data_IF_593134336970
#
_entry.id   IF_593134336970
#
_cell.length_a   1.000
_cell.length_b   1.000
_cell.length_c   1.000
_cell.angle_alpha   90.00
_cell.angle_beta   90.00
_cell.angle_gamma   90.00
#
_symmetry.space_group_name_H-M   'P 1'
#
loop_
_entity.id
_entity.type
_entity.pdbx_description
1 polymer ?
#
# COMPACT_ATOMS: atom_id res chain seq x y z
N UNK A 1 -33.06 -84.23 16.02
CA UNK A 1 -33.62 -82.63 16.01
C UNK A 1 -32.22 -82.15 17.11
N UNK A 2 -31.36 -81.70 16.24
CA UNK A 2 -30.00 -80.99 16.82
C UNK A 2 -29.52 -80.15 15.37
N UNK A 3 -29.21 -79.08 14.92
CA UNK A 3 -28.64 -77.94 15.74
C UNK A 3 -28.67 -76.70 15.20
N UNK A 4 -29.11 -75.77 15.36
CA UNK A 4 -28.79 -73.97 14.81
C UNK A 4 -27.51 -73.64 15.02
N UNK A 5 -26.68 -73.70 13.97
CA UNK A 5 -26.08 -72.75 13.95
C UNK A 5 -26.12 -71.22 14.60
N UNK A 6 -25.22 -71.04 15.07
CA UNK A 6 -24.44 -69.91 15.43
C UNK A 6 -23.76 -69.20 14.93
N UNK A 7 -24.21 -68.15 14.41
CA UNK A 7 -23.32 -66.67 13.56
C UNK A 7 -22.02 -66.81 14.30
N UNK A 8 -21.49 -67.07 13.65
CA UNK A 8 -19.54 -67.34 14.53
C UNK A 8 -18.96 -65.37 14.20
N UNK A 9 -18.89 -64.79 15.45
CA UNK A 9 -18.36 -63.77 16.03
C UNK A 9 -16.70 -63.62 15.13
N UNK A 10 -17.07 -63.52 14.23
CA UNK A 10 -15.39 -63.42 13.18
C UNK A 10 -14.10 -62.42 14.06
N UNK A 11 -13.69 -62.46 14.81
CA UNK A 11 -11.86 -61.50 15.40
C UNK A 11 -11.65 -61.11 14.30
N UNK A 12 -11.14 -60.52 14.06
CA UNK A 12 -10.20 -59.42 13.03
C UNK A 12 -8.80 -60.48 13.28
N UNK A 13 -7.64 -60.58 12.24
CA UNK A 13 -6.52 -61.50 12.73
C UNK A 13 -5.66 -60.43 12.80
N UNK A 14 -4.58 -60.55 13.71
CA UNK A 14 -3.78 -59.47 14.13
C UNK A 14 -2.77 -58.69 13.01
N UNK A 15 -2.43 -59.71 11.80
CA UNK A 15 -2.00 -59.32 10.97
C UNK A 15 -3.08 -58.32 9.66
N UNK A 16 -4.81 -58.56 9.60
CA UNK A 16 -5.54 -57.64 8.68
C UNK A 16 -5.20 -56.27 9.76
N UNK A 17 -5.25 -56.21 11.43
CA UNK A 17 -5.18 -55.04 12.07
C UNK A 17 -3.55 -54.08 12.07
N UNK A 18 -2.77 -55.02 12.06
CA UNK A 18 -1.79 -53.96 11.15
C UNK A 18 -1.56 -53.52 10.39
N UNK A 19 -2.15 -54.23 8.98
CA UNK A 19 -2.54 -53.65 7.72
C UNK A 19 -3.19 -52.33 7.87
N UNK A 20 -4.41 -52.66 8.46
CA UNK A 20 -5.24 -51.21 8.83
C UNK A 20 -4.79 -50.44 9.19
N UNK A 21 -3.88 -50.30 10.14
CA UNK A 21 -3.46 -49.69 11.19
C UNK A 21 -2.49 -48.56 10.35
N UNK A 22 -1.34 -49.05 10.03
CA UNK A 22 -0.54 -48.72 9.00
C UNK A 22 -0.99 -48.11 7.84
N UNK A 23 -1.82 -48.51 7.24
CA UNK A 23 -2.71 -47.62 6.09
C UNK A 23 -3.32 -46.18 6.55
N UNK A 24 -4.06 -46.60 7.86
CA UNK A 24 -4.65 -45.09 8.60
C UNK A 24 -3.76 -44.00 9.11
N UNK A 25 -2.36 -44.86 9.74
CA UNK A 25 -1.68 -43.75 10.16
C UNK A 25 -0.79 -42.95 8.78
N UNK A 26 -0.50 -43.63 8.12
CA UNK A 26 -0.24 -42.64 6.48
C UNK A 26 -1.04 -41.79 6.00
N UNK A 27 -2.47 -42.21 5.73
CA UNK A 27 -3.67 -41.21 5.86
C UNK A 27 -3.53 -40.34 6.38
N UNK A 28 -3.31 -40.15 7.91
CA UNK A 28 -3.63 -39.37 8.71
C UNK A 28 -2.55 -38.65 8.64
N UNK A 29 -1.37 -39.02 8.55
CA UNK A 29 0.31 -38.00 8.51
C UNK A 29 0.09 -37.53 7.05
N UNK A 30 -0.92 -37.80 6.02
CA UNK A 30 -0.70 -36.66 4.54
C UNK A 30 -1.85 -35.98 4.91
N UNK A 31 -3.05 -36.27 5.92
CA UNK A 31 -4.08 -35.30 5.93
C UNK A 31 -3.44 -34.18 7.38
N UNK A 32 -2.55 -34.70 8.03
CA UNK A 32 -1.90 -33.24 8.84
C UNK A 32 -1.11 -32.81 8.42
N UNK A 33 0.00 -33.04 7.42
CA UNK A 33 1.05 -32.20 6.66
C UNK A 33 -0.23 -31.29 5.82
N UNK A 34 -0.96 -32.20 4.98
CA UNK A 34 -1.63 -31.19 4.16
C UNK A 34 -1.96 -29.98 4.69
N UNK A 35 -3.00 -30.51 6.01
CA UNK A 35 -3.20 -29.40 6.98
C UNK A 35 -2.34 -28.04 7.24
N UNK A 36 -1.44 -28.77 7.92
CA UNK A 36 -0.25 -27.64 7.66
C UNK A 36 0.21 -26.46 6.63
N UNK A 37 0.31 -27.70 5.63
CA UNK A 37 0.96 -26.30 4.27
C UNK A 37 -0.11 -25.77 3.72
N UNK A 38 -1.99 -25.68 4.38
CA UNK A 38 -3.01 -25.14 3.55
C UNK A 38 -2.61 -24.14 5.05
N UNK A 39 -2.63 -24.09 6.45
CA UNK A 39 -2.60 -22.97 6.65
C UNK A 39 -1.35 -21.97 6.80
N UNK A 40 -0.29 -22.39 6.49
CA UNK A 40 0.69 -22.18 5.57
C UNK A 40 0.56 -20.79 4.29
N UNK A 41 -0.02 -21.92 3.58
CA UNK A 41 -0.73 -20.97 2.28
C UNK A 41 -1.24 -19.75 2.76
N UNK A 42 -2.38 -20.07 3.50
CA UNK A 42 -3.14 -19.52 3.64
C UNK A 42 -2.72 -17.92 4.22
N UNK A 43 -2.13 -17.90 5.35
CA UNK A 43 -0.85 -17.36 6.28
C UNK A 43 0.18 -15.68 5.10
N UNK A 44 0.26 -17.29 4.19
CA UNK A 44 1.21 -16.25 3.32
C UNK A 44 0.22 -15.45 1.91
N UNK A 45 -0.98 -15.63 2.01
CA UNK A 45 -1.46 -15.49 1.04
C UNK A 45 -2.21 -13.45 1.57
N UNK A 46 -2.66 -14.15 3.02
CA UNK A 46 -2.75 -13.11 4.10
C UNK A 46 -1.86 -11.48 3.94
N UNK A 47 -0.69 -11.78 4.04
CA UNK A 47 0.73 -11.19 4.22
C UNK A 47 0.75 -10.29 2.76
N UNK A 48 0.51 -11.37 1.89
CA UNK A 48 0.72 -10.66 0.35
C UNK A 48 -0.30 -9.70 -0.01
N UNK A 49 -1.43 -9.68 0.48
CA UNK A 49 -2.40 -8.81 0.18
C UNK A 49 -2.62 -7.85 0.87
N UNK A 50 -2.15 -8.19 2.48
CA UNK A 50 -2.05 -6.98 2.96
C UNK A 50 -1.35 -6.15 2.49
N UNK A 51 0.02 -6.40 2.30
CA UNK A 51 1.48 -5.00 1.31
C UNK A 51 0.69 -4.73 0.09
N UNK A 52 0.51 -5.92 -0.89
CA UNK A 52 -0.37 -5.08 -1.70
C UNK A 52 -1.57 -4.22 -1.42
N UNK A 53 -2.47 -3.87 -0.24
CA UNK A 53 -3.24 -3.01 0.02
C UNK A 53 -2.26 -1.60 0.32
N UNK A 54 -1.57 -1.81 0.96
CA UNK A 54 -0.56 -0.82 1.43
C UNK A 54 0.09 0.09 0.20
N UNK A 55 0.90 -0.69 -0.87
CA UNK A 55 0.90 -0.70 -2.44
C UNK A 55 0.41 0.43 -2.76
N UNK A 56 -0.79 0.25 -3.47
CA UNK A 56 -2.11 0.65 -3.48
C UNK A 56 -2.65 2.40 -3.21
N UNK A 57 -2.52 2.06 -1.91
CA UNK A 57 -2.89 3.12 -0.93
C UNK A 57 -1.70 4.22 -1.34
N UNK A 58 -0.82 3.52 -1.10
CA UNK A 58 0.22 5.12 -1.33
C UNK A 58 -0.07 5.38 -2.65
N UNK A 59 -0.02 4.54 -3.62
CA UNK A 59 -0.19 5.11 -5.03
C UNK A 59 -1.57 6.19 -5.46
N UNK A 60 -2.29 5.76 -4.55
CA UNK A 60 -3.59 6.61 -4.54
C UNK A 60 -3.05 7.89 -3.68
N UNK A 61 -2.91 8.15 -2.40
CA UNK A 61 -2.76 8.89 -1.69
C UNK A 61 -1.58 10.45 -2.56
N UNK A 62 -0.80 9.44 -3.49
CA UNK A 62 0.31 10.26 -3.74
C UNK A 62 -0.41 11.05 -5.14
N UNK A 63 -0.70 9.79 -5.99
CA UNK A 63 -1.58 10.37 -7.43
C UNK A 63 -2.59 11.63 -7.06
N UNK A 64 -3.34 11.60 -5.76
CA UNK A 64 -4.37 12.35 -5.08
C UNK A 64 -3.79 14.06 -5.03
N UNK A 65 -2.56 13.63 -4.46
CA UNK A 65 -2.10 14.96 -4.09
C UNK A 65 -1.45 15.40 -5.01
N UNK A 66 -0.73 14.51 -6.13
CA UNK A 66 -0.31 15.03 -7.16
C UNK A 66 -0.95 15.86 -7.89
N UNK A 67 -2.61 15.36 -8.46
CA UNK A 67 -3.19 15.86 -8.94
C UNK A 67 -3.43 17.25 -8.65
N UNK A 68 -3.80 17.84 -7.44
CA UNK A 68 -3.79 18.83 -6.88
C UNK A 68 -2.88 19.90 -6.40
N UNK A 69 -1.59 19.20 -6.93
CA UNK A 69 -0.61 20.13 -6.64
C UNK A 69 -0.76 21.29 -8.04
N UNK A 70 0.44 22.53 -6.94
CA UNK A 70 0.80 23.11 -8.21
C UNK A 70 2.47 23.07 -8.32
N UNK A 71 3.29 22.45 -7.53
CA UNK A 71 4.42 21.89 -7.95
C UNK A 71 4.54 20.87 -7.32
N UNK A 72 5.39 19.86 -7.74
CA UNK A 72 6.30 18.42 -7.36
C UNK A 72 7.61 18.63 -7.28
N UNK A 73 8.25 18.29 -5.98
CA UNK A 73 9.76 18.34 -6.23
C UNK A 73 10.22 17.33 -5.13
N UNK A 74 11.09 16.22 -5.81
CA UNK A 74 11.72 14.85 -5.45
C UNK A 74 12.57 15.48 -5.25
N UNK A 75 13.57 14.74 -4.00
CA UNK A 75 14.47 14.86 -3.30
C UNK A 75 15.78 14.32 -3.82
N UNK A 76 16.77 14.80 -4.03
CA UNK A 76 18.08 13.98 -4.98
C UNK A 76 18.36 12.97 -4.13
N UNK A 77 17.87 12.33 -3.08
CA UNK A 77 18.53 11.37 -2.46
C UNK A 77 17.39 10.38 -3.08
N UNK A 78 16.14 10.67 -3.62
CA UNK A 78 14.93 9.69 -3.86
C UNK A 78 14.40 9.29 -2.93
N UNK A 79 14.36 9.66 -1.40
CA UNK A 79 13.87 9.32 0.11
C UNK A 79 12.59 10.30 0.42
N UNK A 80 12.11 11.74 -0.42
CA UNK A 80 11.36 12.26 -0.29
C UNK A 80 10.21 12.88 -1.14
N UNK A 81 9.32 12.88 -0.98
CA UNK A 81 8.35 14.04 -2.44
C UNK A 81 7.69 14.91 -2.00
N UNK A 82 8.01 16.11 -1.99
CA UNK A 82 7.60 17.38 -1.70
C UNK A 82 6.19 18.07 -2.47
N UNK A 83 5.43 18.49 -2.27
CA UNK A 83 4.82 19.18 -3.46
C UNK A 83 3.44 20.22 -2.27
N UNK A 84 3.68 21.28 -3.34
CA UNK A 84 2.84 22.46 -3.05
C UNK A 84 1.23 22.11 -3.14
N UNK A 85 0.65 22.44 -2.57
CA UNK A 85 -1.22 21.93 -2.81
C UNK A 85 -1.95 23.29 -2.65
N UNK A 86 -2.95 23.89 -3.04
CA UNK A 86 -3.48 24.96 -2.97
C UNK A 86 -4.63 25.02 -1.86
N UNK A 87 -5.19 25.84 -1.42
CA UNK A 87 -5.89 26.08 -0.30
C UNK A 87 -6.99 25.91 -0.85
N UNK A 88 -8.11 25.49 -1.49
CA UNK A 88 -9.41 25.35 -2.00
C UNK A 88 -10.37 25.82 -1.18
N UNK A 89 -10.24 25.52 0.30
CA UNK A 89 -11.44 25.89 1.13
C UNK A 89 -10.81 27.50 1.99
N UNK A 90 -11.79 28.43 1.81
CA UNK A 90 -11.39 29.87 2.74
C UNK A 90 -11.29 29.34 4.24
N UNK A 91 -10.24 29.33 5.09
CA UNK A 91 -10.23 28.97 6.79
C UNK A 91 -9.73 30.22 7.49
N UNK A 92 -10.15 29.93 8.71
CA UNK A 92 -10.21 31.03 9.67
C UNK A 92 -8.18 31.61 9.75
N UNK A 93 -8.32 32.69 9.41
CA UNK A 93 -7.15 33.26 9.72
C UNK A 93 -6.24 33.27 8.14
N UNK A 94 -7.03 33.29 6.98
CA UNK A 94 -6.51 33.72 5.65
C UNK A 94 -6.88 34.65 5.23
N UNK A 95 -6.37 35.63 4.84
CA UNK A 95 -6.71 36.69 3.95
C UNK A 95 -8.35 37.35 3.81
N UNK A 96 -9.12 36.40 2.67
CA UNK A 96 -10.10 36.27 2.57
C UNK A 96 -10.90 36.08 4.13
N UNK A 97 -10.47 35.63 4.88
CA UNK A 97 -11.73 35.46 6.09
C UNK A 97 -11.17 36.16 7.06
N UNK A 98 -10.24 37.28 6.90
CA UNK A 98 -10.02 38.49 7.93
C UNK A 98 -10.72 39.84 7.28
N UNK A 99 -11.22 39.53 5.75
CA UNK A 99 -11.88 40.76 5.12
C UNK A 99 -13.49 40.25 5.30
N UNK A 100 -14.06 38.93 5.41
CA UNK A 100 -15.17 38.56 5.29
C UNK A 100 -15.13 37.31 6.20
N UNK A 101 -15.57 37.31 7.21
CA UNK A 101 -15.59 36.04 8.33
C UNK A 101 -17.03 35.17 8.05
N UNK A 102 -17.95 35.96 7.40
CA UNK A 102 -18.97 34.95 6.41
C UNK A 102 -18.72 33.62 5.16
N UNK A 103 -17.34 34.24 5.21
CA UNK A 103 -16.56 33.58 4.22
C UNK A 103 -15.85 32.15 4.08
N UNK A 104 -15.97 32.24 5.31
CA UNK A 104 -15.29 31.05 6.14
C UNK A 104 -15.48 29.81 5.66
N UNK A 105 -15.65 28.88 4.98
CA UNK A 105 -16.02 27.20 4.74
C UNK A 105 -16.44 27.27 3.12
N UNK A 106 -16.07 28.63 2.55
CA UNK A 106 -16.70 28.78 1.06
C UNK A 106 -15.44 28.18 -0.08
N UNK A 107 -15.68 27.84 -1.05
CA UNK A 107 -14.81 27.67 -2.07
C UNK A 107 -14.03 28.51 -2.62
N UNK A 108 -13.01 28.89 -2.77
CA UNK A 108 -12.05 30.06 -3.54
C UNK A 108 -12.15 30.06 -4.80
N UNK A 109 -12.40 30.85 -5.25
CA UNK A 109 -12.24 31.74 -6.43
C UNK A 109 -11.47 31.27 -7.29
N UNK A 110 -11.05 30.43 -8.04
CA UNK A 110 -9.90 30.18 -9.13
C UNK A 110 -9.24 31.58 -9.73
N UNK A 111 -7.81 32.12 -9.92
CA UNK A 111 -7.43 32.50 -10.94
C UNK A 111 -6.15 31.75 -11.40
N UNK A 112 -6.21 32.54 -12.95
CA UNK A 112 -5.05 31.98 -13.97
C UNK A 112 -3.97 32.89 -13.80
N UNK A 113 -2.54 32.69 -13.52
CA UNK A 113 -1.49 32.85 -13.89
C UNK A 113 -0.48 32.50 -14.35
N UNK A 114 0.19 33.61 -14.55
CA UNK A 114 1.46 33.03 -15.52
C UNK A 114 2.97 33.00 -14.50
N UNK A 115 3.68 31.77 -13.85
CA UNK A 115 4.75 31.81 -13.13
C UNK A 115 5.85 31.54 -13.97
N UNK A 116 6.98 31.29 -13.35
CA UNK A 116 8.53 30.48 -13.72
C UNK A 116 8.16 29.14 -14.79
N UNK A 117 7.12 28.34 -14.23
CA UNK A 117 6.80 27.28 -14.71
C UNK A 117 5.75 27.59 -15.56
N UNK A 118 5.43 28.11 -15.96
CA UNK A 118 4.21 28.39 -16.92
C UNK A 118 2.86 28.73 -16.78
N UNK A 119 1.90 29.02 -17.30
CA UNK A 119 0.43 29.25 -16.80
C UNK A 119 -0.19 27.97 -15.71
N UNK A 120 -0.73 28.60 -14.77
CA UNK A 120 -1.15 27.98 -13.54
C UNK A 120 -2.75 28.70 -12.84
N UNK A 121 -3.71 27.44 -12.86
CA UNK A 121 -4.78 27.90 -12.03
C UNK A 121 -4.49 28.17 -10.65
N UNK A 122 -4.44 28.53 -9.66
CA UNK A 122 -4.54 29.32 -8.20
C UNK A 122 -5.66 29.55 -7.57
N UNK A 123 -5.38 28.97 -6.33
CA UNK A 123 -6.67 29.58 -5.41
C UNK A 123 -6.50 30.37 -4.62
N UNK A 124 -4.96 29.79 -4.04
CA UNK A 124 -4.69 31.05 -2.87
C UNK A 124 -3.48 31.25 -3.14
N UNK A 125 -2.93 33.17 -2.54
CA UNK A 125 -1.69 33.01 -2.38
C UNK A 125 -0.60 32.24 -1.52
N UNK A 126 -1.26 31.40 -0.58
CA UNK A 126 -0.97 30.41 0.54
C UNK A 126 -1.35 28.91 0.05
N UNK A 127 0.16 27.88 0.32
CA UNK A 127 -0.29 27.20 0.07
C UNK A 127 -0.03 26.25 1.47
N UNK A 128 -0.49 24.98 1.51
CA UNK A 128 -0.26 23.90 2.28
C UNK A 128 0.82 22.69 1.43
N UNK A 129 1.83 22.52 2.43
CA UNK A 129 2.90 21.39 1.84
C UNK A 129 2.50 20.27 2.23
N UNK A 130 2.47 19.36 1.44
CA UNK A 130 2.89 17.64 1.30
C UNK A 130 3.87 17.44 1.37
N UNK A 131 4.42 16.58 2.32
CA UNK A 131 5.87 15.62 2.58
C UNK A 131 5.60 14.10 2.55
N UNK A 132 6.18 13.34 1.18
CA UNK A 132 5.73 12.03 1.68
C UNK A 132 7.72 12.07 1.66
N UNK A 133 7.51 11.22 2.81
CA UNK A 133 8.72 10.59 3.15
C UNK A 133 9.11 9.25 3.65
N UNK A 134 10.23 8.83 3.16
CA UNK A 134 10.72 7.36 4.16
C UNK A 134 11.35 7.45 5.25
N UNK A 135 10.21 6.86 6.55
CA UNK A 135 11.13 6.92 7.73
C UNK A 135 11.34 5.30 8.09
N UNK A 136 12.53 4.66 8.14
CA UNK A 136 13.03 3.83 8.35
C UNK A 136 11.90 2.34 7.41
N UNK A 137 11.08 1.81 7.76
CA UNK A 137 10.28 0.77 7.20
C UNK A 137 8.33 1.16 6.86
N UNK A 138 8.81 3.21 7.29
CA UNK A 138 7.19 3.35 6.89
C UNK A 138 7.58 4.19 5.59
N UNK A 139 6.33 4.78 5.16
CA UNK A 139 5.87 5.59 4.20
C UNK A 139 4.75 6.60 4.79
N UNK A 140 5.58 8.20 5.45
CA UNK A 140 4.93 8.82 6.11
C UNK A 140 4.37 10.09 5.13
N UNK A 141 3.35 10.55 5.39
CA UNK A 141 2.60 12.23 4.93
C UNK A 141 2.31 12.96 5.83
N UNK A 142 3.73 13.94 5.61
CA UNK A 142 3.21 15.10 6.16
C UNK A 142 2.34 16.41 5.49
N UNK A 143 1.63 16.89 6.39
CA UNK A 143 0.92 17.85 5.87
C UNK A 143 0.93 19.12 7.07
N UNK A 144 1.04 20.25 7.09
CA UNK A 144 0.84 20.74 8.08
C UNK A 144 1.31 20.97 8.69
N UNK A 145 2.22 20.05 8.94
CA UNK A 145 2.74 19.89 9.90
C UNK A 145 2.47 17.94 10.70
N UNK A 146 1.22 17.74 10.36
CA UNK A 146 0.67 16.09 10.84
C UNK A 146 1.39 15.25 10.12
N UNK A 147 1.98 14.83 10.89
CA UNK A 147 2.18 13.12 10.32
C UNK A 147 1.17 11.96 10.14
N UNK A 148 0.85 11.53 9.17
CA UNK A 148 0.24 10.41 9.05
C UNK A 148 1.20 9.45 8.28
N UNK A 149 0.95 8.08 9.11
CA UNK A 149 1.30 6.51 8.15
C UNK A 149 0.25 6.27 7.35
N UNK A 150 1.30 5.98 6.45
CA UNK A 150 0.79 6.05 5.04
C UNK A 150 0.37 4.21 4.95
N UNK A 151 1.90 4.07 5.00
CA UNK A 151 2.07 2.40 4.74
C UNK A 151 3.40 2.28 5.94
N UNK A 152 3.01 1.08 6.35
CA UNK A 152 4.41 0.69 7.04
C UNK A 152 4.68 -1.26 6.80
N UNK A 153 5.99 -1.02 5.94
CA UNK A 153 6.28 -2.70 5.60
C UNK A 153 7.46 -2.94 6.59
N UNK A 154 7.54 -3.72 7.37
CA UNK A 154 8.65 -4.49 8.23
C UNK A 154 9.58 -4.99 6.91
N UNK A 155 9.68 -4.65 6.04
CA UNK A 155 10.89 -5.30 4.99
C UNK A 155 10.88 -3.65 3.58
N UNK A 156 11.88 -2.88 4.00
CA UNK A 156 12.23 -2.02 3.00
C UNK A 156 11.60 -1.31 1.78
N UNK A 157 11.10 0.02 2.54
CA UNK A 157 10.67 1.06 1.08
C UNK A 157 11.76 1.17 0.22
N UNK A 158 11.53 1.24 -1.04
CA UNK A 158 12.36 1.96 -1.54
C UNK A 158 11.81 2.91 -2.90
N UNK A 159 11.04 3.91 -3.01
CA UNK A 159 10.54 4.86 -4.04
C UNK A 159 11.73 4.72 -4.90
N UNK A 160 11.84 3.95 -5.41
CA UNK A 160 12.76 4.86 -7.11
C UNK A 160 11.87 5.40 -8.03
N UNK A 161 11.92 6.91 -7.83
CA UNK A 161 11.10 7.70 -8.75
C UNK A 161 12.38 8.01 -9.28
N UNK A 162 13.00 7.42 -10.56
CA UNK A 162 13.71 8.30 -11.51
C UNK A 162 12.96 8.83 -12.97
N UNK A 163 13.08 10.38 -12.53
CA UNK A 163 13.61 11.06 -13.07
C UNK A 163 13.20 13.11 -13.28
N UNK A 164 13.74 13.17 -12.57
CA UNK A 164 13.58 14.94 -12.79
C UNK A 164 14.44 15.35 -13.33
N UNK A 165 14.37 15.97 -14.43
CA UNK A 165 14.84 16.80 -15.24
C UNK A 165 13.93 18.19 -14.79
N UNK A 166 14.94 18.93 -13.92
CA UNK A 166 14.62 20.03 -13.07
C UNK A 166 13.82 21.13 -13.88
N UNK A 167 12.96 21.11 -15.24
CA UNK A 167 12.61 21.98 -16.21
C UNK A 167 10.87 21.75 -16.32
N UNK A 168 10.54 20.83 -16.18
CA UNK A 168 8.90 20.68 -16.13
C UNK A 168 8.80 19.70 -15.21
N UNK A 169 8.36 19.91 -14.04
CA UNK A 169 7.06 19.48 -12.81
C UNK A 169 5.74 19.26 -13.32
N UNK A 170 5.21 18.71 -14.24
CA UNK A 170 4.03 18.79 -15.03
C UNK A 170 3.45 16.94 -14.40
N UNK A 171 4.32 16.34 -13.99
CA UNK A 171 3.73 15.06 -13.55
C UNK A 171 4.88 14.52 -12.51
N UNK A 172 4.49 13.69 -12.05
CA UNK A 172 4.85 12.55 -10.88
C UNK A 172 5.10 11.57 -11.42
N UNK A 173 6.30 10.47 -11.49
CA UNK A 173 6.14 9.24 -11.95
C UNK A 173 6.16 8.61 -10.53
N UNK A 174 5.86 7.27 -9.95
CA UNK A 174 5.86 7.03 -8.72
C UNK A 174 6.31 5.22 -9.13
N UNK A 175 6.91 5.04 -8.96
CA UNK A 175 7.28 3.02 -8.41
C UNK A 175 7.25 2.84 -7.08
N UNK A 176 6.54 1.90 -6.37
CA UNK A 176 6.81 1.48 -4.80
C UNK A 176 6.59 0.14 -5.34
N UNK A 177 7.55 -0.14 -4.51
CA UNK A 177 8.00 -2.06 -4.41
C UNK A 177 8.11 -2.14 -3.11
N UNK A 178 7.27 -2.73 -2.30
CA UNK A 178 7.56 -4.05 -1.61
C UNK A 178 8.48 -5.22 -1.47
N UNK A 179 8.65 -5.78 -0.60
CA UNK A 179 9.54 -7.47 -0.28
C UNK A 179 8.22 -7.86 0.12
N UNK A 180 7.59 -8.56 -0.39
CA UNK A 180 6.66 -9.82 0.48
C UNK A 180 7.79 -10.73 0.80
N UNK A 181 7.57 -11.32 2.02
CA UNK A 181 8.50 -12.53 3.22
C UNK A 181 7.27 -13.27 3.66
N UNK A 182 7.74 -14.15 2.70
CA UNK A 182 7.96 -15.66 2.95
C UNK A 182 8.47 -16.45 4.03
N UNK A 183 8.05 -16.71 5.23
CA UNK A 183 8.63 -16.86 6.67
C UNK A 183 7.55 -18.67 6.79
N UNK A 184 9.18 -19.75 6.07
CA UNK A 184 9.41 -20.91 6.23
C UNK A 184 9.80 -21.47 7.07
N UNK A 185 9.78 -21.96 8.37
CA UNK A 185 10.68 -22.76 9.48
C UNK A 185 11.29 -21.74 9.81
N UNK A 186 11.57 -20.68 9.96
CA UNK A 186 12.81 -19.72 10.43
C UNK A 186 13.38 -19.25 9.74
N UNK A 187 13.57 -19.56 7.73
CA UNK A 187 13.52 -18.95 7.00
C UNK A 187 12.96 -17.83 6.30
N UNK A 188 13.80 -16.78 6.30
CA UNK A 188 13.30 -15.57 5.47
C UNK A 188 13.50 -16.08 3.74
N UNK A 189 12.34 -16.33 3.45
CA UNK A 189 12.74 -16.45 1.77
C UNK A 189 11.92 -15.47 0.98
N UNK A 190 13.14 -13.81 1.14
CA UNK A 190 12.42 -12.86 0.36
C UNK A 190 12.25 -12.98 -1.19
N UNK A 191 11.33 -12.88 -1.57
CA UNK A 191 11.00 -13.07 -3.35
C UNK A 191 10.92 -11.56 -3.83
N UNK A 192 11.77 -11.36 -4.57
CA UNK A 192 11.55 -9.84 -5.59
C UNK A 192 10.32 -9.51 -5.29
N UNK A 193 9.36 -8.67 -4.55
CA UNK A 193 8.01 -8.50 -4.55
C UNK A 193 7.26 -7.23 -6.22
N UNK A 194 6.12 -7.85 -5.93
CA UNK A 194 5.39 -6.47 -7.09
C UNK A 194 5.90 -4.76 -7.20
N UNK A 195 5.98 -4.66 -8.03
CA UNK A 195 6.14 -3.36 -8.20
C UNK A 195 5.48 -2.50 -8.92
N UNK A 196 4.39 -1.61 -8.06
CA UNK A 196 3.44 -0.89 -9.03
C UNK A 196 4.30 0.33 -9.23
N UNK A 197 3.36 0.84 -10.41
CA UNK A 197 3.72 2.11 -11.64
C UNK A 197 2.65 2.94 -11.35
N UNK A 198 3.08 4.42 -11.42
CA UNK A 198 1.75 5.16 -11.46
C UNK A 198 2.58 6.58 -12.30
N UNK A 199 2.01 6.83 -13.35
CA UNK A 199 2.28 8.25 -13.38
C UNK A 199 0.85 9.51 -13.10
N UNK A 200 1.06 10.47 -12.31
CA UNK A 200 0.31 11.22 -11.96
C UNK A 200 0.76 13.11 -12.79
N UNK A 201 -0.39 13.43 -13.19
CA UNK A 201 -0.29 14.65 -14.10
C UNK A 201 -0.54 15.71 -13.07
N UNK A 202 -0.08 16.78 -12.89
CA UNK A 202 -0.56 18.45 -11.98
C UNK A 202 -2.00 18.62 -13.00
N UNK A 203 -3.16 18.65 -12.34
CA UNK A 203 -4.10 19.34 -12.60
C UNK A 203 -3.89 20.83 -13.10
N UNK A 204 -3.63 21.51 -11.99
CA UNK A 204 -3.05 22.76 -11.75
C UNK A 204 -2.62 23.93 -12.73
N UNK A 205 -1.82 23.03 -13.56
CA UNK A 205 -0.58 23.46 -14.35
C UNK A 205 -1.05 23.05 -15.80
N UNK A 206 -0.83 24.26 -16.51
CA UNK A 206 -1.36 24.07 -18.48
C UNK A 206 -0.10 23.35 -19.06
N UNK A 207 -0.57 21.89 -19.94
CA UNK A 207 0.73 21.78 -20.48
C UNK A 207 0.72 22.85 -21.84
N UNK A 208 2.68 23.13 -21.60
CA UNK A 208 2.90 24.17 -22.75
C UNK A 208 3.22 23.13 -23.89
#
# INVERSE_FOLDING_TARGET
MKIKSSQTVAGFTLSEMLVSLSLSSIVLAAAITSGVTLQKSFAAVDNYFSTQMQQIRIIDYLNRDVKRGLVVTTSVDLQSVTMSVPKYIIQAGDPEAIADPEAIGMARTPTVAYTTSGWQVNYSPSTTTVVYSISGNSILRTENGVITTIASSTDQLVPKSTDVELANTEYANTSVTFMPIFSSSGSVASRSGTSLYATAYLRNKRRG
#
